data_IF_709465183692
#
_entry.id   IF_709465183692
#
_cell.length_a   1.000
_cell.length_b   1.000
_cell.length_c   1.000
_cell.angle_alpha   90.00
_cell.angle_beta   90.00
_cell.angle_gamma   90.00
#
_symmetry.space_group_name_H-M   'P 1'
#
loop_
_entity.id
_entity.type
_entity.pdbx_description
1 polymer ?
#
# COMPACT_ATOMS: atom_id res chain seq x y z
N UNK A 1 6.68 9.36 -1.34
CA UNK A 1 7.52 9.01 -2.96
C UNK A 1 8.64 8.38 -2.15
N UNK A 2 9.66 7.09 -2.39
CA UNK A 2 10.96 7.10 -2.20
C UNK A 2 12.04 7.90 -3.54
N UNK A 3 13.26 7.84 -2.76
CA UNK A 3 14.27 8.23 -3.90
C UNK A 3 13.84 7.54 -5.57
N UNK A 4 14.42 6.50 -5.36
CA UNK A 4 14.41 5.40 -6.37
C UNK A 4 13.23 5.24 -7.26
N UNK A 5 11.87 5.52 -6.87
CA UNK A 5 10.58 5.79 -7.41
C UNK A 5 10.51 7.53 -8.48
N UNK A 6 11.15 8.24 -7.60
CA UNK A 6 11.36 9.49 -8.26
C UNK A 6 12.50 9.57 -9.26
N UNK A 7 13.38 8.58 -9.39
CA UNK A 7 14.73 8.92 -10.26
C UNK A 7 14.06 8.06 -11.37
N UNK A 8 13.23 7.25 -10.75
CA UNK A 8 12.55 6.35 -12.06
C UNK A 8 12.02 6.84 -13.11
N UNK A 9 10.67 7.94 -12.38
CA UNK A 9 9.82 8.69 -13.31
C UNK A 9 10.88 9.72 -14.06
N UNK A 10 11.91 10.44 -13.52
CA UNK A 10 12.68 11.08 -14.37
C UNK A 10 13.47 10.53 -15.41
N UNK A 11 13.23 9.07 -15.04
CA UNK A 11 14.03 8.37 -16.40
C UNK A 11 12.94 8.10 -17.29
N UNK A 12 11.52 7.74 -17.01
CA UNK A 12 10.35 7.61 -18.25
C UNK A 12 10.36 8.75 -18.54
N UNK A 13 10.31 10.33 -18.01
CA UNK A 13 10.03 11.42 -18.57
C UNK A 13 11.13 11.62 -19.94
N UNK A 14 12.34 11.32 -19.69
CA UNK A 14 13.43 11.68 -20.75
C UNK A 14 13.63 10.53 -22.17
N UNK A 15 12.85 9.35 -21.89
CA UNK A 15 12.59 8.69 -22.69
C UNK A 15 11.71 9.02 -24.21
N UNK A 16 11.97 8.56 -25.58
CA UNK A 16 11.17 8.37 -26.70
C UNK A 16 9.92 8.05 -26.37
N UNK A 17 8.54 8.61 -26.71
CA UNK A 17 7.29 8.66 -26.43
C UNK A 17 6.67 7.22 -26.35
N UNK A 18 7.43 6.42 -27.79
CA UNK A 18 7.12 5.18 -27.60
C UNK A 18 8.12 3.84 -26.80
N UNK A 19 9.10 4.41 -26.27
CA UNK A 19 9.57 3.78 -25.27
C UNK A 19 9.07 3.88 -23.83
N UNK A 20 8.80 4.83 -23.46
CA UNK A 20 8.11 5.60 -22.31
C UNK A 20 6.39 4.70 -22.20
N UNK A 21 5.81 4.63 -23.24
CA UNK A 21 4.67 3.63 -23.17
C UNK A 21 4.83 2.32 -22.70
N UNK A 22 5.75 1.79 -23.38
CA UNK A 22 5.78 0.17 -23.18
C UNK A 22 6.71 0.41 -22.27
N UNK A 23 7.34 1.32 -21.21
CA UNK A 23 8.44 0.78 -20.08
C UNK A 23 7.19 1.12 -18.86
N UNK A 24 6.19 2.11 -19.52
CA UNK A 24 5.06 2.35 -18.48
C UNK A 24 3.70 1.26 -18.55
N UNK A 25 3.87 0.44 -19.38
CA UNK A 25 2.76 -0.62 -19.43
C UNK A 25 3.66 -1.84 -18.62
N UNK A 26 5.04 -2.01 -18.68
CA UNK A 26 5.34 -3.08 -18.15
C UNK A 26 5.87 -2.74 -16.21
N UNK A 27 5.13 -1.66 -15.86
CA UNK A 27 5.13 -1.03 -14.61
C UNK A 27 3.84 -1.02 -14.39
N UNK A 28 2.93 -1.53 -14.77
CA UNK A 28 1.53 -1.25 -14.77
C UNK A 28 1.32 -2.89 -14.53
N UNK A 29 1.70 -3.84 -15.25
CA UNK A 29 1.68 -5.05 -15.28
C UNK A 29 2.01 -5.81 -14.05
N UNK A 30 3.77 -4.95 -14.10
CA UNK A 30 4.50 -5.94 -12.84
C UNK A 30 3.44 -5.73 -11.70
N UNK A 31 3.13 -4.14 -11.14
CA UNK A 31 2.16 -3.94 -10.13
C UNK A 31 0.59 -5.00 -10.22
N UNK A 32 -0.34 -4.68 -11.24
CA UNK A 32 -0.95 -5.88 -11.44
C UNK A 32 -1.04 -7.14 -11.00
N UNK A 33 0.03 -7.99 -12.03
CA UNK A 33 0.51 -8.94 -11.46
C UNK A 33 0.88 -9.30 -9.81
N UNK A 34 1.07 -8.55 -9.34
CA UNK A 34 1.18 -9.11 -7.82
C UNK A 34 0.47 -7.76 -6.87
N UNK A 35 -0.83 -8.48 -7.03
CA UNK A 35 -2.16 -8.28 -5.94
C UNK A 35 -1.85 -8.87 -4.40
N UNK A 36 -1.26 -7.34 -3.59
CA UNK A 36 -0.97 -8.03 -2.53
C UNK A 36 -2.24 -8.54 -1.94
N UNK A 37 -1.95 -9.97 -1.36
CA UNK A 37 -2.90 -10.88 -0.97
C UNK A 37 -3.93 -9.81 -0.03
N UNK A 38 -3.42 -9.33 0.48
CA UNK A 38 -4.11 -8.71 1.60
C UNK A 38 -3.89 -6.92 0.98
N UNK A 39 -5.19 -5.99 0.56
CA UNK A 39 -4.90 -5.32 0.25
C UNK A 39 -6.34 -4.88 0.89
N UNK A 40 -5.94 -3.84 1.87
CA UNK A 40 -7.36 -3.05 2.82
C UNK A 40 -8.42 -2.74 1.63
N UNK A 41 -9.64 -3.10 2.10
CA UNK A 41 -10.95 -2.03 1.24
C UNK A 41 -10.41 -0.34 1.47
N UNK A 42 -11.13 0.11 0.39
CA UNK A 42 -11.14 1.37 0.66
C UNK A 42 -11.49 2.04 2.15
N UNK A 43 -13.07 1.36 2.32
CA UNK A 43 -13.54 1.60 3.69
C UNK A 43 -12.73 1.42 4.87
N UNK A 44 -11.94 0.10 4.88
CA UNK A 44 -10.80 -0.28 5.87
C UNK A 44 -9.76 0.22 5.86
N UNK A 45 -9.19 1.23 4.65
CA UNK A 45 -8.08 2.26 4.70
C UNK A 45 -8.47 3.37 5.33
N UNK A 46 -9.68 4.06 5.01
CA UNK A 46 -10.35 5.41 5.48
C UNK A 46 -10.57 5.05 7.08
N UNK A 47 -10.90 4.01 7.42
CA UNK A 47 -11.13 3.53 9.07
C UNK A 47 -10.04 3.33 9.22
N UNK A 48 -8.87 3.24 9.22
CA UNK A 48 -7.40 3.46 9.52
C UNK A 48 -6.86 4.87 9.73
N UNK A 49 -7.10 5.33 8.39
CA UNK A 49 -6.83 6.73 8.57
C UNK A 49 -7.40 7.69 9.55
N UNK A 50 -9.00 7.39 9.86
CA UNK A 50 -9.50 8.00 11.00
C UNK A 50 -9.26 7.71 12.17
N UNK A 51 -8.40 6.59 12.64
CA UNK A 51 -8.30 5.85 13.91
C UNK A 51 -6.75 6.91 14.14
N UNK A 52 -5.70 6.65 13.16
CA UNK A 52 -4.46 7.36 13.25
C UNK A 52 -4.87 9.14 13.74
N UNK A 53 -5.73 9.23 12.67
CA UNK A 53 -6.24 10.72 13.05
C UNK A 53 -6.38 11.52 14.47
N UNK A 54 -6.85 10.48 15.47
CA UNK A 54 -7.17 10.45 16.88
C UNK A 54 -6.63 10.95 17.77
N UNK A 55 -6.28 12.12 18.76
CA UNK A 55 -5.15 12.46 19.32
C UNK A 55 -5.50 11.91 20.85
N UNK A 56 -6.33 10.48 21.21
CA UNK A 56 -6.49 9.80 21.90
C UNK A 56 -6.78 8.08 21.35
N UNK A 57 -5.27 8.17 21.05
CA UNK A 57 -5.01 6.14 20.81
C UNK A 57 -4.92 5.37 21.86
N UNK A 58 -6.55 4.11 21.49
CA UNK A 58 -5.66 3.30 22.89
C UNK A 58 -4.89 2.16 22.42
N UNK A 59 -3.90 1.88 22.90
CA UNK A 59 -2.81 1.13 22.26
C UNK A 59 -3.26 -0.36 23.28
N UNK A 60 -3.18 -1.09 22.27
CA UNK A 60 -3.31 -2.71 23.11
C UNK A 60 -1.87 -3.28 23.52
N UNK A 61 -1.94 -4.21 24.54
CA UNK A 61 -0.35 -4.58 24.51
C UNK A 61 -0.85 -6.21 23.52
N UNK A 62 0.49 -6.87 22.87
CA UNK A 62 0.43 -7.84 22.84
C UNK A 62 -0.42 -9.04 22.75
N UNK A 63 -0.69 -9.30 24.43
CA UNK A 63 -1.70 -10.10 25.01
C UNK A 63 -3.02 -9.89 25.17
N UNK A 64 -3.35 -8.55 24.90
CA UNK A 64 -4.99 -8.18 24.68
C UNK A 64 -5.29 -8.73 23.24
N UNK A 65 -4.19 -8.00 22.33
CA UNK A 65 -4.10 -8.46 21.04
C UNK A 65 -4.89 -10.28 20.82
N UNK A 66 -3.95 -10.90 21.07
CA UNK A 66 -3.54 -12.44 21.05
C UNK A 66 -5.13 -12.79 21.44
N UNK A 67 -5.49 -12.09 22.77
CA UNK A 67 -7.34 -12.64 23.51
C UNK A 67 -8.12 -11.94 22.37
N UNK A 68 -8.03 -11.14 21.84
CA UNK A 68 -9.18 -10.34 21.05
C UNK A 68 -9.34 -11.60 19.33
N UNK A 69 -7.71 -12.13 19.29
CA UNK A 69 -7.86 -12.94 17.78
C UNK A 69 -8.30 -13.92 18.24
N UNK A 70 -8.26 -14.92 19.26
CA UNK A 70 -8.89 -15.83 19.60
C UNK A 70 -10.29 -16.51 19.24
N UNK A 71 -11.03 -15.36 19.57
CA UNK A 71 -12.26 -15.52 19.29
C UNK A 71 -12.81 -15.26 17.90
N UNK A 72 -12.15 -15.17 16.53
CA UNK A 72 -12.11 -15.13 15.84
C UNK A 72 -12.27 -16.21 14.40
N UNK A 73 -11.36 -17.35 15.49
CA UNK A 73 -11.61 -18.53 14.61
C UNK A 73 -9.96 -18.97 13.75
N UNK A 74 -8.97 -18.54 14.58
CA UNK A 74 -7.59 -18.97 13.93
C UNK A 74 -7.63 -20.54 14.86
#
# INVERSE_FOLDING_TARGET
>A
MTANVRQAIEVLQTMPKGEREKAALAIIDYGASRPSRYRLTDEQAAEIRRRISRKKRTFLTLAQVRKRLRHLGA
#
